data_IF_702607339507
#
_entry.id   IF_702607339507
#
_cell.length_a   1.000
_cell.length_b   1.000
_cell.length_c   1.000
_cell.angle_alpha   90.00
_cell.angle_beta   90.00
_cell.angle_gamma   90.00
#
_symmetry.space_group_name_H-M   'P 1'
#
loop_
_entity.id
_entity.type
_entity.pdbx_description
1 polymer ?
#
# COMPACT_ATOMS: atom_id res chain seq x y z
N UNK A 1 -25.68 -26.74 3.65
CA UNK A 1 -24.27 -25.94 3.50
C UNK A 1 -23.45 -24.73 3.76
N UNK A 2 -22.28 -25.15 3.78
CA UNK A 2 -21.50 -24.83 4.45
C UNK A 2 -20.84 -23.27 3.61
N UNK A 3 -21.16 -22.19 3.94
CA UNK A 3 -20.95 -21.28 3.35
C UNK A 3 -19.14 -21.24 3.56
N UNK A 4 -18.42 -21.73 2.79
CA UNK A 4 -16.92 -20.94 2.55
C UNK A 4 -16.19 -19.87 3.06
N UNK A 5 -16.24 -19.41 3.85
CA UNK A 5 -15.64 -17.59 4.34
C UNK A 5 -14.71 -17.89 3.19
N UNK A 6 -14.56 -17.67 1.49
CA UNK A 6 -13.15 -16.65 1.30
C UNK A 6 -12.70 -15.40 1.54
N UNK A 7 -11.98 -16.02 2.53
CA UNK A 7 -10.74 -14.75 3.01
C UNK A 7 -10.26 -14.76 1.75
N UNK A 8 -10.61 -13.34 1.06
CA UNK A 8 -9.52 -13.39 -0.01
C UNK A 8 -7.91 -13.43 0.36
N UNK A 9 -7.34 -14.19 0.15
CA UNK A 9 -5.97 -14.44 0.39
C UNK A 9 -5.17 -13.02 -0.53
N UNK A 10 -4.46 -12.45 0.60
CA UNK A 10 -3.74 -11.48 -0.01
C UNK A 10 -2.94 -11.08 -0.94
N UNK A 11 -3.48 -11.75 -2.30
CA UNK A 11 -2.74 -12.07 -3.73
C UNK A 11 -1.45 -10.71 -3.74
N UNK A 12 -0.45 -11.89 -3.82
CA UNK A 12 0.55 -10.50 -4.51
C UNK A 12 0.23 -9.52 -5.78
N UNK A 13 0.66 -8.71 -5.57
CA UNK A 13 0.58 -7.61 -6.94
C UNK A 13 1.75 -8.26 -7.75
N UNK A 14 1.54 -8.97 -9.06
CA UNK A 14 2.06 -9.60 -10.18
C UNK A 14 1.67 -8.42 -11.17
N UNK A 15 3.14 -8.77 -12.37
CA UNK A 15 3.51 -7.77 -13.16
C UNK A 15 4.13 -8.90 -14.12
N UNK A 16 3.64 -8.72 -15.80
CA UNK A 16 4.18 -9.40 -17.23
C UNK A 16 5.57 -8.63 -17.22
N UNK A 17 6.43 -9.21 -17.98
CA UNK A 17 7.98 -8.50 -18.11
C UNK A 17 7.93 -7.45 -18.60
N UNK A 18 7.26 -6.85 -19.53
CA UNK A 18 6.63 -5.62 -20.22
C UNK A 18 6.17 -4.69 -18.66
N UNK A 19 6.01 -5.02 -17.57
CA UNK A 19 5.77 -4.24 -16.65
C UNK A 19 3.69 -4.15 -16.51
N UNK A 20 3.41 -4.85 -17.22
CA UNK A 20 1.86 -4.93 -17.09
C UNK A 20 1.01 -5.12 -16.23
N UNK A 21 0.16 -4.55 -15.18
CA UNK A 21 -0.19 -5.11 -14.14
C UNK A 21 -0.68 -6.51 -14.76
N UNK A 22 -0.80 -7.71 -13.80
CA UNK A 22 -1.22 -9.06 -14.20
C UNK A 22 -2.04 -9.20 -12.64
N UNK A 23 -2.58 -8.46 -11.57
CA UNK A 23 -3.22 -8.56 -10.38
C UNK A 23 -4.40 -9.41 -10.40
N UNK A 24 -5.26 -9.77 -11.35
CA UNK A 24 -6.19 -11.15 -11.56
C UNK A 24 -5.73 -11.86 -12.59
N UNK A 25 -6.33 -13.07 -12.62
CA UNK A 25 -6.53 -14.43 -13.41
C UNK A 25 -8.41 -14.13 -13.76
N UNK A 26 -8.38 -15.26 -15.17
CA UNK A 26 -9.63 -16.01 -15.38
C UNK A 26 -9.38 -17.63 -14.60
N UNK A 27 -10.54 -18.06 -13.20
CA UNK A 27 -10.34 -19.09 -12.99
C UNK A 27 -10.72 -20.15 -13.95
N UNK A 28 -11.15 -21.31 -13.53
CA UNK A 28 -11.20 -22.83 -14.48
C UNK A 28 -13.05 -22.75 -14.21
N UNK A 29 -14.03 -21.67 -13.78
CA UNK A 29 -15.15 -21.26 -13.59
C UNK A 29 -15.93 -20.37 -14.35
N UNK A 30 -14.46 -19.32 -14.95
CA UNK A 30 -14.75 -18.48 -15.55
C UNK A 30 -14.82 -16.72 -14.83
N UNK A 31 -14.96 -17.46 -13.76
CA UNK A 31 -14.46 -16.22 -12.59
C UNK A 31 -13.06 -14.96 -12.45
N UNK A 32 -13.17 -13.85 -12.51
CA UNK A 32 -11.73 -13.10 -11.86
C UNK A 32 -11.57 -13.51 -10.77
N UNK A 33 -10.32 -14.24 -10.36
CA UNK A 33 -9.76 -13.59 -8.69
C UNK A 33 -8.40 -13.43 -8.80
N UNK A 34 -8.19 -12.88 -8.09
CA UNK A 34 -6.41 -12.48 -7.77
C UNK A 34 -5.45 -13.73 -8.22
N UNK A 35 -4.67 -13.32 -8.48
CA UNK A 35 -3.27 -13.80 -9.23
C UNK A 35 -2.60 -14.87 -8.11
N UNK A 36 -2.42 -15.32 -8.10
CA UNK A 36 -2.12 -17.06 -6.67
C UNK A 36 0.00 -16.63 -7.03
N UNK A 37 0.48 -17.05 -6.27
CA UNK A 37 1.96 -17.68 -6.71
C UNK A 37 2.13 -18.71 -7.81
N UNK A 38 1.06 -19.39 -7.85
CA UNK A 38 1.06 -20.69 -8.55
C UNK A 38 0.92 -20.01 -10.02
N UNK A 39 -0.25 -19.27 -9.74
CA UNK A 39 -0.42 -18.96 -11.30
C UNK A 39 1.04 -18.03 -11.87
N UNK A 40 1.45 -16.72 -10.98
CA UNK A 40 2.48 -16.31 -11.04
C UNK A 40 3.50 -17.18 -11.86
N UNK A 41 4.08 -18.40 -11.20
CA UNK A 41 5.14 -19.27 -11.79
C UNK A 41 4.93 -19.89 -12.94
N UNK A 42 3.71 -20.11 -13.52
CA UNK A 42 3.05 -20.90 -14.49
C UNK A 42 3.00 -19.83 -15.97
N UNK A 43 2.58 -18.54 -15.45
CA UNK A 43 2.76 -17.50 -16.54
C UNK A 43 3.96 -16.54 -16.46
N UNK A 44 4.72 -17.28 -16.01
CA UNK A 44 6.11 -15.99 -16.17
C UNK A 44 6.18 -14.63 -15.23
N UNK A 45 5.65 -14.84 -14.36
CA UNK A 45 4.90 -13.07 -13.80
C UNK A 45 5.78 -13.04 -12.75
N UNK A 46 6.57 -11.27 -12.74
CA UNK A 46 7.26 -10.88 -12.02
C UNK A 46 6.73 -10.40 -10.68
N UNK A 47 6.64 -10.80 -9.23
CA UNK A 47 6.56 -10.11 -8.39
C UNK A 47 6.98 -8.84 -7.82
N UNK A 48 5.50 -7.90 -7.05
CA UNK A 48 5.96 -6.55 -6.93
C UNK A 48 7.05 -6.70 -5.78
N UNK A 49 7.52 -5.44 -5.77
CA UNK A 49 8.46 -5.16 -4.81
C UNK A 49 8.11 -5.16 -3.61
N UNK A 50 6.62 -5.14 -2.96
CA UNK A 50 6.07 -5.23 -1.82
C UNK A 50 5.36 -6.51 -1.82
N UNK A 51 5.49 -7.29 -2.59
CA UNK A 51 5.00 -8.65 -2.31
C UNK A 51 6.39 -10.00 -2.13
N UNK A 52 7.55 -9.07 -2.41
CA UNK A 52 9.01 -9.32 -2.00
C UNK A 52 9.02 -9.70 -0.68
N UNK A 53 8.90 -7.62 -0.48
CA UNK A 53 8.70 -7.39 0.97
C UNK A 53 8.61 -8.24 2.28
N UNK A 54 6.91 -8.43 1.71
CA UNK A 54 6.08 -9.17 2.50
C UNK A 54 6.92 -10.69 2.55
N UNK A 55 7.85 -11.46 1.86
CA UNK A 55 8.02 -12.63 2.02
C UNK A 55 9.34 -12.61 3.45
N UNK A 56 9.63 -11.33 3.51
CA UNK A 56 10.98 -11.01 4.88
C UNK A 56 10.13 -11.60 6.30
N UNK A 57 10.22 -11.60 7.35
CA UNK A 57 9.48 -11.60 8.40
C UNK A 57 9.84 -10.20 9.15
N UNK A 58 8.07 -9.34 9.15
CA UNK A 58 8.37 -8.42 10.39
C UNK A 58 8.13 -9.13 11.67
N UNK A 59 8.99 -9.21 12.43
CA UNK A 59 8.44 -9.59 13.48
C UNK A 59 7.88 -8.34 14.44
N UNK A 60 8.45 -7.06 14.79
CA UNK A 60 7.48 -5.80 15.39
C UNK A 60 5.92 -5.56 14.80
N UNK A 61 5.89 -5.90 13.38
CA UNK A 61 4.42 -6.28 12.50
C UNK A 61 3.39 -7.21 13.27
N UNK A 62 4.25 -8.36 13.27
CA UNK A 62 3.25 -9.46 14.16
C UNK A 62 3.54 -9.49 15.63
N UNK A 63 3.93 -8.64 16.54
CA UNK A 63 3.84 -8.65 17.88
C UNK A 63 2.81 -7.52 18.14
N UNK A 64 2.79 -6.35 17.39
CA UNK A 64 1.96 -5.10 17.21
C UNK A 64 0.70 -5.99 17.07
N UNK A 65 0.51 -6.91 15.96
CA UNK A 65 -1.15 -7.82 15.95
C UNK A 65 -1.34 -8.81 16.89
N UNK A 66 -0.56 -9.03 17.93
CA UNK A 66 -0.68 -10.24 18.62
C UNK A 66 -1.26 -8.89 19.85
N UNK A 67 -0.84 -7.35 20.28
CA UNK A 67 -1.26 -6.89 21.51
C UNK A 67 -2.45 -6.63 20.96
N UNK A 68 -2.59 -6.36 19.48
CA UNK A 68 -4.38 -5.52 19.30
C UNK A 68 -5.48 -6.56 19.38
N UNK A 69 -4.72 -7.83 19.06
CA UNK A 69 -5.63 -9.50 19.38
C UNK A 69 -6.15 -9.70 21.27
N UNK A 70 -4.66 -8.93 22.00
CA UNK A 70 -5.09 -9.30 23.14
C UNK A 70 -5.86 -7.86 23.95
N UNK A 71 -5.89 -6.89 23.47
CA UNK A 71 -6.48 -5.48 23.86
C UNK A 71 -7.93 -5.66 23.13
N UNK A 72 -8.40 -6.48 22.36
CA UNK A 72 -9.97 -6.40 21.64
C UNK A 72 -10.24 -7.80 22.36
N UNK A 73 -9.43 -8.99 23.22
CA UNK A 73 -9.81 -10.03 23.88
C UNK A 73 -10.44 -9.29 25.14
N UNK A 74 -9.60 -8.44 26.12
CA UNK A 74 -9.25 -7.95 26.89
C UNK A 74 -10.65 -6.73 27.03
N UNK A 75 -11.13 -5.93 26.26
CA UNK A 75 -12.10 -4.72 26.38
C UNK A 75 -13.61 -5.16 25.56
N UNK A 76 -13.27 -6.54 24.43
CA UNK A 76 -14.60 -6.69 24.04
C UNK A 76 -15.71 -6.98 25.07
N UNK A 77 -16.83 -6.63 25.15
CA UNK A 77 -17.29 -7.32 26.11
C UNK A 77 -18.55 -8.68 25.33
N UNK A 78 -18.58 -9.56 26.18
CA UNK A 78 -19.33 -10.84 25.64
C UNK A 78 -21.36 -10.75 26.14
N UNK A 79 -21.49 -11.08 24.70
CA UNK A 79 -23.33 -10.76 24.93
C UNK A 79 -23.76 -12.26 25.44
N UNK A 80 -24.57 -11.95 26.12
CA UNK A 80 -25.14 -13.03 26.73
C UNK A 80 -26.12 -14.25 26.16
N UNK A 81 -25.62 -15.22 26.57
CA UNK A 81 -25.60 -16.48 25.64
C UNK A 81 -24.75 -16.89 24.94
N UNK A 82 -23.88 -16.13 24.29
CA UNK A 82 -22.80 -16.10 23.57
C UNK A 82 -22.03 -17.20 23.28
N UNK A 83 -21.81 -17.67 22.70
CA UNK A 83 -21.18 -19.56 22.48
C UNK A 83 -19.45 -18.79 22.46
N UNK A 84 -18.63 -19.32 22.37
CA UNK A 84 -17.30 -19.37 22.60
C UNK A 84 -17.17 -19.17 21.22
N UNK A 85 -17.19 -19.93 20.21
CA UNK A 85 -16.23 -19.99 18.63
C UNK A 85 -16.93 -18.26 18.18
N UNK A 86 -18.49 -18.17 18.63
CA UNK A 86 -18.90 -16.74 18.20
C UNK A 86 -17.82 -15.60 18.65
N UNK A 87 -17.47 -15.87 20.00
CA UNK A 87 -16.95 -14.59 20.75
C UNK A 87 -15.41 -14.66 20.43
N UNK A 88 -14.87 -15.65 19.62
CA UNK A 88 -13.45 -15.79 19.43
C UNK A 88 -13.47 -14.61 17.98
N UNK A 89 -14.69 -15.23 16.97
CA UNK A 89 -14.83 -14.46 15.54
C UNK A 89 -15.01 -13.04 16.22
N UNK A 90 -15.58 -12.23 16.50
CA UNK A 90 -15.59 -11.27 16.70
C UNK A 90 -14.79 -10.32 17.40
N UNK A 91 -13.55 -11.00 18.12
CA UNK A 91 -12.31 -10.65 18.80
C UNK A 91 -11.56 -10.40 17.51
N UNK A 92 -11.53 -11.47 16.85
CA UNK A 92 -10.85 -11.09 15.19
C UNK A 92 -11.22 -10.60 14.76
N UNK A 93 -12.33 -10.09 14.41
CA UNK A 93 -12.71 -9.28 13.87
C UNK A 93 -12.16 -7.78 14.12
N UNK A 94 -12.82 -7.78 15.85
CA UNK A 94 -12.56 -6.17 16.40
C UNK A 94 -10.98 -5.83 15.97
N UNK A 95 -10.19 -6.73 16.83
CA UNK A 95 -8.76 -6.93 16.53
C UNK A 95 -7.85 -6.40 15.00
N UNK A 96 -8.48 -6.53 14.34
CA UNK A 96 -8.15 -5.80 12.57
C UNK A 96 -8.93 -4.89 12.16
N UNK A 97 -9.81 -4.29 12.85
CA UNK A 97 -11.08 -2.98 12.44
C UNK A 97 -10.28 -1.87 12.35
N UNK A 98 -8.90 -1.39 13.15
CA UNK A 98 -8.04 -0.46 12.86
C UNK A 98 -7.58 -0.25 11.92
N UNK A 99 -6.87 -1.48 11.79
CA UNK A 99 -5.90 -1.52 10.74
C UNK A 99 -6.57 -1.47 9.07
N UNK A 100 -8.08 -2.11 9.26
CA UNK A 100 -8.59 -2.19 7.99
C UNK A 100 -9.46 -0.87 6.98
N UNK A 101 -9.55 -0.26 8.30
CA UNK A 101 -9.84 1.60 8.49
C UNK A 101 -9.06 2.39 7.60
N UNK A 102 -8.05 2.30 8.50
CA UNK A 102 -6.73 2.74 8.15
C UNK A 102 -5.55 2.53 6.56
N UNK A 103 -6.29 0.83 6.51
CA UNK A 103 -5.82 0.71 4.80
C UNK A 103 -6.53 1.77 3.77
N UNK A 104 -8.18 1.36 4.17
CA UNK A 104 -9.29 1.53 3.51
C UNK A 104 -9.04 3.25 3.29
N UNK A 105 -8.45 4.28 4.54
CA UNK A 105 -8.16 5.68 4.15
C UNK A 105 -7.15 5.93 3.65
N UNK A 106 -6.16 4.73 3.78
CA UNK A 106 -5.37 5.54 2.60
C UNK A 106 -4.74 4.91 1.67
N UNK A 107 -5.93 4.00 1.34
CA UNK A 107 -7.07 3.84 -0.53
C UNK A 107 -7.54 5.17 -0.86
N UNK A 108 -8.26 5.57 -0.24
CA UNK A 108 -9.02 7.14 -0.53
C UNK A 108 -7.83 7.83 -0.75
N UNK A 109 -7.04 8.36 0.05
CA UNK A 109 -6.18 9.33 -0.31
C UNK A 109 -5.00 9.35 -0.79
N UNK A 110 -4.30 8.37 -1.70
CA UNK A 110 -3.40 7.79 -2.65
C UNK A 110 -4.43 8.21 -3.97
N UNK A 111 -5.98 7.75 -3.84
CA UNK A 111 -6.67 7.63 -5.10
C UNK A 111 -6.17 9.41 -5.32
N UNK A 112 -6.99 9.86 -4.47
CA UNK A 112 -7.13 11.36 -4.79
C UNK A 112 -5.58 11.89 -4.94
N UNK A 113 -4.68 11.80 -4.24
CA UNK A 113 -3.17 12.47 -4.86
C UNK A 113 -3.21 11.62 -6.28
N UNK A 114 -3.92 11.07 -6.36
CA UNK A 114 -2.95 10.12 -8.16
C UNK A 114 -3.71 11.19 -8.88
N UNK A 115 -5.40 10.99 -9.07
CA UNK A 115 -5.87 12.07 -9.67
C UNK A 115 -5.68 13.50 -9.68
N UNK A 116 -5.53 13.75 -8.41
CA UNK A 116 -4.89 15.39 -8.61
C UNK A 116 -3.71 15.90 -9.51
N UNK A 117 -2.49 14.84 -9.40
CA UNK A 117 -1.37 15.01 -10.50
C UNK A 117 -1.74 14.48 -11.73
N UNK A 118 -2.60 13.62 -12.01
CA UNK A 118 -2.59 13.32 -13.08
C UNK A 118 -4.07 14.52 -13.62
N UNK A 119 -3.86 15.83 -13.07
CA UNK A 119 -4.81 16.76 -13.51
C UNK A 119 -6.06 16.76 -13.49
N UNK A 120 -6.79 15.33 -13.19
CA UNK A 120 -8.38 15.26 -12.12
C UNK A 120 -8.51 16.38 -11.05
N UNK A 121 -9.01 17.00 -11.10
CA UNK A 121 -9.63 17.92 -10.09
C UNK A 121 -11.03 17.62 -9.36
N UNK A 122 -11.09 17.50 -8.11
CA UNK A 122 -11.89 17.01 -7.51
C UNK A 122 -12.34 18.33 -6.45
N UNK A 123 -13.23 19.48 -6.69
CA UNK A 123 -13.49 20.24 -5.50
C UNK A 123 -13.24 19.30 -4.26
N UNK A 124 -14.21 18.77 -3.78
CA UNK A 124 -14.52 18.05 -2.32
C UNK A 124 -13.00 18.00 -1.97
N UNK A 125 -12.18 17.47 -2.49
CA UNK A 125 -10.71 16.76 -2.23
C UNK A 125 -9.50 18.17 -2.13
N UNK A 126 -9.75 19.24 -3.01
CA UNK A 126 -8.86 20.18 -3.05
C UNK A 126 -8.51 20.94 -1.01
N UNK A 127 -9.26 21.09 -0.57
CA UNK A 127 -8.85 21.65 0.79
C UNK A 127 -7.32 20.43 1.71
N UNK A 128 -7.58 19.22 1.54
CA UNK A 128 -6.40 18.50 1.97
C UNK A 128 -5.37 18.04 1.03
N UNK A 129 -5.62 18.17 -0.82
CA UNK A 129 -4.73 18.12 -1.94
C UNK A 129 -4.16 19.56 -1.94
N UNK A 130 -4.56 20.31 -1.37
CA UNK A 130 -3.20 21.87 -1.91
C UNK A 130 -2.28 21.95 -1.13
N UNK A 131 -2.37 21.37 0.41
CA UNK A 131 -0.84 20.93 1.30
C UNK A 131 -0.33 20.34 0.96
N UNK A 132 -0.40 19.12 0.37
CA UNK A 132 0.49 18.28 0.15
C UNK A 132 1.08 18.83 -1.70
N UNK A 133 0.28 19.10 -2.51
CA UNK A 133 0.98 19.76 -3.46
C UNK A 133 1.89 20.77 -2.97
N UNK A 134 1.38 21.70 -2.74
CA UNK A 134 2.40 22.97 -2.18
C UNK A 134 4.01 22.40 -1.57
N UNK A 135 3.96 21.29 -0.67
CA UNK A 135 4.81 20.06 0.12
C UNK A 135 5.61 19.65 -1.15
N UNK A 136 5.53 19.37 -1.89
CA UNK A 136 5.95 18.33 -2.84
C UNK A 136 6.86 19.82 -3.43
N UNK A 137 5.71 20.47 -4.52
CA UNK A 137 6.38 21.57 -5.43
C UNK A 137 7.42 22.70 -4.28
N UNK A 138 7.38 22.84 -3.12
CA UNK A 138 8.22 23.68 -2.12
C UNK A 138 9.49 22.43 -2.38
N UNK A 139 9.35 21.66 -2.11
CA UNK A 139 10.86 20.57 -1.85
C UNK A 139 11.56 20.19 -3.46
N UNK A 140 10.57 20.24 -3.94
CA UNK A 140 11.54 19.78 -5.39
C UNK A 140 11.29 20.35 -6.85
N UNK A 141 10.70 21.66 -6.31
CA UNK A 141 10.22 22.48 -7.49
C UNK A 141 9.15 21.95 -8.51
N UNK A 142 8.80 23.01 -9.50
CA UNK A 142 7.62 22.55 -10.46
C UNK A 142 8.04 21.40 -11.73
N UNK A 143 8.10 20.23 -11.56
CA UNK A 143 8.49 19.34 -11.96
C UNK A 143 7.61 18.69 -12.95
N UNK A 144 7.57 17.76 -14.19
CA UNK A 144 6.83 16.97 -14.60
C UNK A 144 6.67 15.62 -14.25
N UNK A 145 5.69 15.77 -13.44
CA UNK A 145 5.28 14.43 -12.83
C UNK A 145 4.28 13.31 -13.68
N UNK A 146 4.92 11.68 -13.51
CA UNK A 146 4.33 10.64 -14.58
C UNK A 146 3.65 9.78 -12.51
N UNK A 147 2.73 9.52 -13.03
CA UNK A 147 1.84 9.13 -12.24
C UNK A 147 1.48 7.43 -12.32
N UNK A 148 1.26 6.88 -11.61
CA UNK A 148 1.22 5.47 -11.30
C UNK A 148 1.45 4.36 -12.07
N UNK A 149 2.73 4.99 -12.49
CA UNK A 149 3.53 3.76 -13.82
C UNK A 149 4.26 2.73 -13.45
N UNK A 150 3.97 2.06 -14.03
CA UNK A 150 4.49 0.31 -13.29
C UNK A 150 5.72 0.08 -14.52
N UNK A 151 6.84 -1.04 -13.99
CA UNK A 151 7.86 -1.34 -14.45
C UNK A 151 8.02 -2.31 -14.48
N UNK A 152 8.92 -3.15 -14.98
CA UNK A 152 9.40 -4.61 -14.85
C UNK A 152 11.23 -4.26 -14.90
N UNK A 153 11.84 -4.57 -13.73
CA UNK A 153 13.41 -4.75 -13.75
C UNK A 153 13.34 -6.48 -14.22
N UNK A 154 14.97 -5.87 -14.89
CA UNK A 154 15.51 -6.87 -15.39
C UNK A 154 16.18 -7.88 -14.49
N UNK A 155 16.20 -7.65 -13.08
CA UNK A 155 16.67 -8.46 -12.01
C UNK A 155 15.58 -9.11 -11.63
N UNK A 156 14.56 -9.30 -12.28
CA UNK A 156 13.24 -9.93 -11.52
C UNK A 156 11.89 -9.74 -11.17
N UNK A 157 12.08 -8.45 -10.64
CA UNK A 157 11.03 -8.16 -10.08
C UNK A 157 10.28 -6.74 -10.82
N UNK A 158 9.23 -6.12 -10.11
CA UNK A 158 8.31 -5.45 -10.78
C UNK A 158 7.87 -4.45 -10.09
N UNK A 159 7.07 -3.37 -10.23
CA UNK A 159 6.89 -2.18 -9.11
C UNK A 159 5.34 -1.33 -9.89
N UNK A 160 4.50 -0.40 -9.27
CA UNK A 160 4.47 0.55 -9.56
C UNK A 160 4.10 1.37 -8.31
N UNK A 161 5.29 3.40 -9.41
CA UNK A 161 4.87 3.72 -8.52
C UNK A 161 4.26 4.93 -8.46
N UNK A 162 4.00 5.48 -7.02
CA UNK A 162 2.82 6.39 -7.11
C UNK A 162 3.45 8.01 -7.93
N UNK A 163 4.31 8.45 -7.50
CA UNK A 163 4.90 9.30 -8.58
C UNK A 163 6.23 9.72 -9.24
N UNK A 164 7.05 9.57 -10.12
CA UNK A 164 8.22 9.90 -10.22
C UNK A 164 7.73 11.20 -11.47
N UNK A 165 9.09 11.83 -11.51
CA UNK A 165 10.13 12.43 -12.72
C UNK A 165 10.98 12.57 -13.21
N UNK A 166 11.16 12.95 -14.30
CA UNK A 166 12.72 12.57 -15.47
C UNK A 166 13.47 13.79 -15.67
N UNK A 167 12.71 15.00 -14.87
CA UNK A 167 13.12 16.12 -15.24
C UNK A 167 14.99 16.48 -14.53
N UNK A 168 15.52 17.07 -14.66
CA UNK A 168 16.83 16.87 -14.16
C UNK A 168 17.49 15.44 -13.94
N UNK A 169 18.00 15.20 -13.04
CA UNK A 169 18.51 14.06 -11.99
C UNK A 169 17.42 13.33 -11.73
N UNK A 170 15.80 13.32 -11.39
CA UNK A 170 14.80 12.56 -11.46
C UNK A 170 14.63 12.70 -10.27
N UNK A 171 13.04 12.67 -9.70
CA UNK A 171 12.53 12.36 -8.40
C UNK A 171 11.91 11.07 -8.49
N UNK A 172 11.64 9.96 -7.30
CA UNK A 172 10.92 8.98 -7.48
C UNK A 172 10.30 9.44 -6.11
N UNK A 173 8.93 9.44 -5.89
CA UNK A 173 8.16 9.75 -4.63
C UNK A 173 6.91 8.44 -4.60
N UNK A 174 6.37 8.25 -2.91
CA UNK A 174 5.86 7.63 -2.78
C UNK A 174 5.25 7.85 -1.53
N UNK A 175 3.64 8.15 -1.75
CA UNK A 175 2.96 8.91 0.08
C UNK A 175 2.89 7.82 0.92
N UNK A 176 2.57 8.16 1.84
CA UNK A 176 2.45 7.04 3.29
C UNK A 176 1.13 8.41 3.90
N UNK A 177 0.38 7.57 4.17
CA UNK A 177 -0.90 8.11 5.39
C UNK A 177 -0.60 7.55 6.77
N UNK A 178 -0.27 8.87 7.82
CA UNK A 178 -0.10 8.39 9.07
C UNK A 178 -0.86 9.43 9.74
N UNK A 179 -1.64 8.95 11.07
CA UNK A 179 -2.29 9.46 12.10
C UNK A 179 -0.89 10.86 13.10
N UNK A 180 -1.34 12.12 12.62
CA UNK A 180 -0.06 12.49 13.07
C UNK A 180 -0.57 14.54 13.25
N UNK A 181 -0.13 15.39 14.06
CA UNK A 181 -0.16 16.32 14.25
C UNK A 181 0.77 17.21 14.05
N UNK A 182 0.65 18.56 13.94
CA UNK A 182 1.67 19.53 14.12
C UNK A 182 2.79 19.43 15.80
N UNK A 183 2.19 18.85 16.71
CA UNK A 183 3.06 18.42 17.83
C UNK A 183 3.65 17.13 17.97
N UNK A 184 2.95 15.99 16.91
CA UNK A 184 3.83 15.01 16.94
C UNK A 184 4.50 14.85 15.80
N UNK A 185 4.68 15.86 15.04
CA UNK A 185 5.43 16.11 13.42
C UNK A 185 6.66 15.17 13.48
N UNK A 186 7.24 15.58 14.74
CA UNK A 186 9.12 14.99 14.87
C UNK A 186 8.82 13.57 15.41
N UNK A 187 7.49 13.00 15.60
CA UNK A 187 7.95 10.99 15.35
C UNK A 187 7.24 10.97 14.29
N UNK A 188 7.32 11.70 13.25
CA UNK A 188 6.87 10.87 11.85
C UNK A 188 8.35 10.73 11.56
N UNK A 189 8.43 9.40 11.58
CA UNK A 189 9.59 8.37 10.53
C UNK A 189 8.84 7.44 9.62
N UNK A 190 9.86 7.23 8.48
CA UNK A 190 9.88 5.97 7.74
C UNK A 190 10.31 4.89 8.36
N UNK A 191 9.88 4.04 7.74
CA UNK A 191 10.38 2.31 7.94
C UNK A 191 11.45 1.92 6.94
N UNK A 192 12.20 0.91 7.68
CA UNK A 192 13.10 0.86 6.79
C UNK A 192 12.74 0.12 5.36
N UNK A 193 11.73 -0.13 5.23
CA UNK A 193 10.53 -1.10 4.25
C UNK A 193 10.50 0.27 3.30
N UNK A 194 10.03 1.55 3.88
CA UNK A 194 9.84 2.75 2.63
C UNK A 194 10.99 3.23 2.01
N UNK A 195 12.20 2.79 2.49
CA UNK A 195 13.48 3.35 1.66
C UNK A 195 13.61 2.17 1.31
N UNK A 196 13.48 0.80 1.19
CA UNK A 196 13.33 -0.02 0.44
C UNK A 196 12.81 -0.23 -0.85
N UNK A 197 11.83 0.42 -0.67
CA UNK A 197 10.79 0.40 -1.94
C UNK A 197 11.28 1.36 -3.00
N UNK A 198 11.07 2.57 -2.21
CA UNK A 198 11.96 3.57 -2.92
C UNK A 198 12.84 3.34 -3.96
N UNK A 199 14.05 2.77 -3.38
CA UNK A 199 15.48 2.36 -4.01
C UNK A 199 15.20 1.69 -5.06
N UNK A 200 14.34 0.30 -4.80
CA UNK A 200 13.88 -0.15 -5.45
C UNK A 200 13.42 0.06 -6.99
N UNK A 201 12.30 1.23 -6.39
CA UNK A 201 11.15 1.95 -7.70
C UNK A 201 12.52 2.46 -8.65
N UNK A 202 13.42 3.24 -7.87
CA UNK A 202 14.84 4.27 -8.68
C UNK A 202 15.32 3.42 -9.65
N UNK A 203 15.81 1.71 -8.95
CA UNK A 203 16.53 0.82 -9.62
C UNK A 203 15.38 0.62 -11.59
N UNK A 204 14.60 0.18 -10.76
CA UNK A 204 13.13 -0.36 -11.81
C UNK A 204 13.33 0.64 -12.98
N UNK A 205 13.25 1.88 -12.10
CA UNK A 205 12.81 2.97 -13.34
C UNK A 205 13.90 3.49 -14.12
N UNK A 206 14.87 2.97 -13.63
CA UNK A 206 16.29 3.24 -14.22
C UNK A 206 16.87 4.65 -14.44
N UNK A 207 16.44 5.18 -12.89
CA UNK A 207 17.10 6.47 -11.81
C UNK A 207 17.73 6.35 -11.19
N UNK A 208 18.90 6.07 -11.59
CA UNK A 208 19.84 6.03 -10.50
C UNK A 208 20.43 7.59 -9.89
N UNK A 209 20.13 8.45 -10.40
CA UNK A 209 20.38 9.49 -9.46
C UNK A 209 19.31 10.24 -9.27
N UNK A 210 18.14 10.01 -9.23
CA UNK A 210 16.73 10.22 -8.83
C UNK A 210 16.94 10.74 -6.93
N UNK A 211 16.31 11.55 -6.62
CA UNK A 211 15.87 11.64 -5.53
C UNK A 211 14.88 10.98 -4.95
N UNK A 212 15.05 10.23 -3.82
CA UNK A 212 13.83 9.34 -3.18
C UNK A 212 13.05 10.09 -2.26
N UNK A 213 12.26 9.96 -1.82
CA UNK A 213 11.02 10.63 -0.90
C UNK A 213 9.72 9.82 -0.53
N UNK A 214 9.63 9.39 0.81
CA UNK A 214 8.41 9.27 1.24
C UNK A 214 8.31 10.28 1.83
N UNK A 215 6.59 10.85 1.09
CA UNK A 215 5.98 12.11 1.88
C UNK A 215 4.68 11.32 2.78
N UNK A 216 5.10 12.01 3.83
CA UNK A 216 3.59 11.50 5.00
C UNK A 216 2.51 12.98 4.99
N UNK A 217 1.60 11.78 4.59
CA UNK A 217 0.19 12.87 4.34
C UNK A 217 -0.72 12.56 5.99
N UNK A 218 -0.63 13.27 6.71
CA UNK A 218 -1.82 13.08 7.88
C UNK A 218 -3.18 12.83 7.50
N UNK A 219 -3.29 11.90 8.62
CA UNK A 219 -4.92 11.79 8.22
C UNK A 219 -6.39 12.36 9.38
N UNK A 220 -5.35 12.80 10.01
CA UNK A 220 -5.98 13.39 11.61
C UNK A 220 -6.16 14.83 11.77
#
# INVERSE_FOLDING_TARGET
MIATNTVAQEGGHWYAKDGTPAYTVTAKNGEQRSTTLRDAKKMGLLPSVTTIMKAAASPGLEAWKLNQMMLAALTLPRAEGEGEESFIKRVQADSKEHARKAAERGTQVHTAIEQFFDGQINANDLPYLEPVYKAVNDTFGNLMWAVEKSFAAESGFAGKVDIHSRDGEGVVADFKTKEFTSDTLDKVAGFDENVMQLAAYRNGLKLPNARCANIFVSVT
#
